data_IF_293649428158
#
_entry.id   IF_293649428158
#
_cell.length_a   1.000
_cell.length_b   1.000
_cell.length_c   1.000
_cell.angle_alpha   90.00
_cell.angle_beta   90.00
_cell.angle_gamma   90.00
#
_symmetry.space_group_name_H-M   'P 1'
#
loop_
_entity.id
_entity.type
_entity.pdbx_description
1 polymer ?
#
# COMPACT_ATOMS: atom_id res chain seq x y z
N UNK A 1 16.10 -0.28 2.79
CA UNK A 1 16.54 0.56 1.94
C UNK A 1 17.59 1.54 2.39
N UNK A 2 18.40 2.28 1.66
CA UNK A 2 18.49 3.54 1.93
C UNK A 2 17.63 4.80 1.69
N UNK A 3 17.34 6.18 2.47
CA UNK A 3 16.71 7.03 2.79
C UNK A 3 16.29 7.63 0.93
N UNK A 4 17.94 7.97 0.28
CA UNK A 4 17.33 8.58 -0.75
C UNK A 4 17.21 8.03 -1.98
N UNK A 5 17.45 6.59 -1.78
CA UNK A 5 16.90 5.49 -2.57
C UNK A 5 15.38 5.25 -2.67
N UNK A 6 14.87 5.19 -1.07
CA UNK A 6 13.36 5.41 -0.85
C UNK A 6 12.94 6.19 -1.32
N UNK A 7 12.80 7.72 -0.71
CA UNK A 7 12.81 7.98 -1.88
C UNK A 7 12.74 8.96 -3.10
N UNK A 8 13.62 8.38 -3.72
CA UNK A 8 13.89 8.33 -5.06
C UNK A 8 12.61 7.18 -5.61
N UNK A 9 12.09 6.17 -5.22
CA UNK A 9 11.73 4.76 -6.08
C UNK A 9 10.20 5.38 -5.44
N UNK A 10 9.84 5.97 -4.45
CA UNK A 10 8.26 6.72 -3.88
C UNK A 10 8.16 7.67 -4.78
N UNK A 11 8.87 8.31 -5.41
CA UNK A 11 8.45 9.73 -5.99
C UNK A 11 8.28 9.46 -7.86
N UNK A 12 8.90 8.06 -7.79
CA UNK A 12 8.39 7.98 -9.33
C UNK A 12 7.05 8.27 -9.71
N UNK A 13 6.44 8.95 -10.60
CA UNK A 13 4.99 8.50 -10.93
C UNK A 13 5.09 7.61 -11.71
N UNK A 14 3.92 6.35 -11.61
CA UNK A 14 3.60 5.20 -11.57
C UNK A 14 2.51 4.90 -12.60
N UNK A 15 2.26 3.82 -12.85
CA UNK A 15 1.06 2.95 -13.35
C UNK A 15 1.05 1.70 -13.16
N UNK A 16 -0.64 1.40 -12.76
CA UNK A 16 -0.76 -0.23 -12.64
C UNK A 16 -0.48 -0.90 -14.54
N UNK A 17 -0.14 -1.74 -14.33
CA UNK A 17 -0.53 -3.32 -15.53
C UNK A 17 -1.80 -3.24 -16.11
N UNK A 18 -2.46 -3.41 -14.76
CA UNK A 18 -4.36 -3.55 -15.25
C UNK A 18 -5.36 -2.21 -15.73
N UNK A 19 -5.90 -2.44 -16.55
CA UNK A 19 -6.74 -1.25 -16.36
C UNK A 19 -8.22 -1.58 -15.36
N UNK A 20 -8.41 -3.02 -15.16
CA UNK A 20 -8.94 -3.07 -14.39
C UNK A 20 -8.80 -3.91 -12.75
N UNK A 21 -9.16 -3.39 -11.96
CA UNK A 21 -8.69 -4.00 -10.54
C UNK A 21 -9.69 -4.53 -9.71
N UNK A 22 -10.00 -5.42 -9.02
CA UNK A 22 -10.80 -5.96 -8.11
C UNK A 22 -10.46 -6.16 -6.29
N UNK A 23 -10.90 -5.46 -5.89
CA UNK A 23 -9.93 -5.46 -4.52
C UNK A 23 -10.44 -6.70 -3.77
N UNK A 24 -9.00 -7.23 -2.54
CA UNK A 24 -9.56 -8.32 -2.32
C UNK A 24 -10.63 -8.37 -1.27
N UNK A 25 -11.51 -9.56 -1.09
CA UNK A 25 -12.64 -10.57 -0.41
C UNK A 25 -11.44 -10.06 1.09
N UNK A 26 -12.90 -10.04 1.85
CA UNK A 26 -12.36 -10.70 3.80
C UNK A 26 -11.69 -11.96 3.45
N UNK A 27 -10.54 -12.05 4.88
CA UNK A 27 -9.50 -13.09 4.82
C UNK A 27 -8.87 -13.51 3.32
N UNK A 28 -8.40 -13.07 2.37
CA UNK A 28 -7.51 -12.90 0.96
C UNK A 28 -7.15 -11.65 1.11
N UNK A 29 -6.17 -12.20 -0.03
CA UNK A 29 -4.90 -11.04 -0.56
C UNK A 29 -5.10 -10.81 -1.93
N UNK A 30 -4.67 -9.47 -2.22
CA UNK A 30 -4.92 -9.73 -3.92
C UNK A 30 -3.31 -8.45 -3.92
N UNK A 31 -2.84 -8.77 -5.23
CA UNK A 31 -1.33 -7.67 -5.34
C UNK A 31 -1.73 -7.79 -7.14
N UNK A 32 -1.27 -5.88 -7.26
CA UNK A 32 -1.75 -5.57 -8.93
C UNK A 32 -0.02 -4.75 -8.63
N UNK A 33 0.42 -5.23 -10.66
CA UNK A 33 1.59 -5.00 -10.54
C UNK A 33 1.63 -3.63 -11.31
N UNK A 34 2.63 -3.05 -11.41
CA UNK A 34 2.93 -1.63 -12.08
C UNK A 34 4.24 -1.23 -12.17
N UNK A 35 4.91 -0.24 -13.12
CA UNK A 35 6.27 0.37 -13.52
C UNK A 35 5.90 1.30 -13.27
N UNK A 36 7.70 2.37 -13.32
CA UNK A 36 7.05 4.15 -13.28
C UNK A 36 7.45 4.04 -14.67
N UNK A 37 6.34 5.41 -15.00
CA UNK A 37 6.20 5.43 -16.12
C UNK A 37 6.95 6.16 -17.44
N UNK A 38 8.43 6.64 -16.29
CA UNK A 38 9.47 7.34 -17.74
C UNK A 38 10.50 6.39 -17.81
N UNK A 39 10.72 5.25 -16.81
CA UNK A 39 11.64 4.27 -15.95
C UNK A 39 10.98 2.45 -15.95
N UNK A 40 10.12 2.19 -16.86
CA UNK A 40 9.39 0.94 -16.97
C UNK A 40 10.57 -0.34 -16.58
N UNK A 41 12.01 -0.43 -16.48
CA UNK A 41 13.06 -1.20 -15.52
C UNK A 41 12.34 -0.88 -14.07
N UNK A 42 12.02 -0.02 -13.53
CA UNK A 42 11.32 -0.07 -11.98
C UNK A 42 10.33 -0.55 -11.58
N UNK A 43 9.89 -1.31 -11.53
CA UNK A 43 8.92 -2.20 -11.38
C UNK A 43 8.07 -2.45 -10.13
N UNK A 44 6.78 -2.26 -9.77
CA UNK A 44 6.39 -1.90 -8.65
C UNK A 44 5.56 -3.03 -8.19
N UNK A 45 5.06 -3.68 -7.45
CA UNK A 45 3.68 -4.69 -6.78
C UNK A 45 3.04 -3.99 -5.69
N UNK A 46 1.68 -3.21 -5.44
CA UNK A 46 0.81 -2.96 -4.26
C UNK A 46 0.33 -4.28 -4.17
N UNK A 47 0.32 -4.29 -3.00
CA UNK A 47 -0.58 -5.75 -2.46
C UNK A 47 -1.62 -5.03 -1.14
N UNK A 48 -2.94 -5.39 -1.35
CA UNK A 48 -4.14 -5.40 -0.82
C UNK A 48 -3.85 -6.60 -0.06
N UNK A 49 -4.29 -6.73 1.42
CA UNK A 49 -4.16 -7.59 2.54
C UNK A 49 -5.45 -7.36 3.06
N UNK A 50 -6.44 -8.06 3.08
CA UNK A 50 -7.76 -7.98 3.86
C UNK A 50 -7.59 -9.69 4.54
N UNK A 51 -6.76 -10.06 5.25
CA UNK A 51 -6.41 -11.50 5.96
C UNK A 51 -6.09 -11.57 7.28
N UNK A 52 -6.95 -11.30 8.31
CA UNK A 52 -6.29 -11.35 9.64
C UNK A 52 -6.52 -12.22 10.30
N UNK A 53 -6.05 -13.06 11.16
CA UNK A 53 -6.36 -14.19 12.25
C UNK A 53 -7.38 -13.93 13.51
N UNK A 54 -6.87 -12.84 13.97
CA UNK A 54 -7.85 -11.70 15.12
C UNK A 54 -8.43 -10.61 14.54
N UNK A 55 -8.39 -9.90 13.85
CA UNK A 55 -9.01 -8.89 13.61
C UNK A 55 -9.50 -9.23 11.78
N UNK A 56 -11.03 -9.27 11.96
CA UNK A 56 -11.66 -9.37 11.11
C UNK A 56 -12.05 -8.75 9.99
N UNK A 57 -11.75 -7.57 10.32
CA UNK A 57 -11.31 -6.63 9.34
C UNK A 57 -10.18 -5.53 9.16
N UNK A 58 -9.18 -6.83 9.03
CA UNK A 58 -7.84 -6.36 8.53
C UNK A 58 -7.75 -5.59 6.92
N UNK A 59 -7.11 -4.71 6.82
CA UNK A 59 -7.14 -3.68 6.07
C UNK A 59 -5.37 -3.29 5.54
N UNK A 60 -4.67 -4.16 5.36
CA UNK A 60 -3.29 -3.04 5.03
C UNK A 60 -2.66 -3.39 3.68
N UNK A 61 -2.08 -2.74 3.11
CA UNK A 61 -1.46 -1.97 1.95
C UNK A 61 -0.01 -1.72 1.87
N UNK A 62 0.59 -2.83 0.97
CA UNK A 62 2.10 -2.93 0.98
C UNK A 62 2.57 -2.14 -0.38
N UNK A 63 3.44 -1.20 -0.58
CA UNK A 63 4.37 -1.15 -1.67
C UNK A 63 5.47 -1.78 -1.30
N UNK A 64 5.74 -2.88 -2.93
CA UNK A 64 7.03 -3.42 -3.02
C UNK A 64 7.73 -3.34 -4.40
N UNK A 65 9.11 -2.66 -4.44
CA UNK A 65 10.06 -2.54 -5.76
C UNK A 65 10.47 -3.96 -5.48
N UNK A 66 10.31 -4.38 -6.90
CA UNK A 66 10.66 -5.63 -7.30
C UNK A 66 12.26 -6.25 -7.06
N UNK A 67 13.25 -5.23 -7.30
CA UNK A 67 14.52 -5.54 -7.34
C UNK A 67 14.69 -5.55 -5.45
N UNK A 68 14.37 -4.27 -4.76
CA UNK A 68 14.25 -3.90 -3.71
C UNK A 68 13.84 -4.23 -2.16
N UNK A 69 12.79 -5.16 -2.35
CA UNK A 69 11.73 -5.45 -1.75
C UNK A 69 10.87 -4.23 -1.25
N UNK A 70 10.08 -4.52 -0.15
CA UNK A 70 9.35 -4.11 0.58
C UNK A 70 9.67 -2.44 1.04
N UNK A 71 8.67 -1.27 0.52
CA UNK A 71 9.11 0.16 0.49
C UNK A 71 8.25 0.58 1.93
N UNK A 72 7.10 0.11 1.81
CA UNK A 72 5.84 0.73 2.61
C UNK A 72 4.90 -0.06 3.33
N UNK A 73 4.67 0.11 4.17
CA UNK A 73 3.04 -0.59 4.55
C UNK A 73 2.18 0.11 5.60
N UNK A 74 1.14 0.27 5.14
CA UNK A 74 0.56 0.79 5.49
C UNK A 74 -0.85 -0.04 6.33
N UNK A 75 -1.00 -0.28 7.76
CA UNK A 75 -1.86 -0.78 8.50
C UNK A 75 -3.21 0.30 8.60
N UNK A 76 -4.30 0.21 7.80
CA UNK A 76 -5.39 1.01 8.27
C UNK A 76 -6.03 0.04 9.61
N UNK A 77 -6.73 -1.09 9.37
CA UNK A 77 -6.81 -1.84 10.18
C UNK A 77 -5.74 -2.71 10.53
N UNK A 78 -5.97 -3.25 11.73
CA UNK A 78 -4.22 -4.61 12.08
C UNK A 78 -4.07 -4.31 12.95
N UNK A 79 -3.43 -5.39 13.82
CA UNK A 79 -2.89 -5.48 15.48
C UNK A 79 -2.00 -4.42 15.83
N UNK A 80 -1.67 -3.91 16.65
CA UNK A 80 -1.38 -2.81 17.32
C UNK A 80 0.31 -3.15 17.13
N UNK A 81 1.79 -2.17 17.47
CA UNK A 81 2.95 -3.08 16.65
C UNK A 81 3.37 -1.68 17.77
N UNK A 82 4.14 -2.61 19.11
CA UNK A 82 4.87 -2.06 20.33
C UNK A 82 3.81 -0.89 20.71
N UNK A 83 2.90 -1.12 21.16
CA UNK A 83 1.55 -0.13 21.68
C UNK A 83 0.90 1.13 21.10
N UNK A 84 1.57 1.13 19.54
CA UNK A 84 1.04 1.97 18.38
C UNK A 84 -0.20 1.54 17.75
N UNK A 85 -1.78 2.08 18.10
CA UNK A 85 -2.57 1.28 17.45
C UNK A 85 -2.53 1.74 16.01
N UNK A 86 -3.30 0.80 15.07
CA UNK A 86 -3.61 1.36 14.10
C UNK A 86 -4.73 2.70 13.68
N UNK A 87 -4.43 3.62 12.93
CA UNK A 87 -3.58 3.00 11.41
C UNK A 87 -2.13 3.61 12.16
N UNK A 88 -1.79 3.09 11.24
CA UNK A 88 -0.23 3.31 11.35
C UNK A 88 0.90 3.30 10.00
N UNK A 89 2.07 3.41 9.99
CA UNK A 89 2.62 3.26 8.74
C UNK A 89 4.06 2.94 8.70
N UNK A 90 4.95 1.57 8.30
CA UNK A 90 6.15 1.17 8.21
C UNK A 90 6.87 1.23 7.23
N UNK A 91 7.88 2.33 7.25
CA UNK A 91 9.00 2.41 5.93
C UNK A 91 10.02 1.45 6.31
N UNK A 92 10.78 0.86 4.78
CA UNK A 92 11.19 0.19 5.07
C UNK A 92 12.68 0.58 4.49
N UNK A 93 13.18 2.52 5.28
CA UNK A 93 14.13 2.59 4.83
C UNK A 93 15.23 2.16 6.28
N UNK A 94 16.48 2.49 5.72
CA UNK A 94 17.61 2.75 7.11
C UNK A 94 16.85 3.73 8.38
N UNK A 95 16.36 4.61 8.27
CA UNK A 95 15.92 5.86 9.06
C UNK A 95 14.95 4.74 10.34
N UNK A 96 14.26 4.14 9.63
CA UNK A 96 12.83 3.31 10.03
C UNK A 96 12.91 1.96 10.66
N UNK A 97 14.70 1.86 10.64
CA UNK A 97 15.21 0.51 10.60
C UNK A 97 14.30 -0.82 10.13
N UNK A 98 14.53 -0.18 8.82
CA UNK A 98 13.40 -1.43 7.61
C UNK A 98 12.34 -1.35 8.36
N UNK A 99 11.41 -0.64 8.83
CA UNK A 99 9.78 -1.14 9.19
C UNK A 99 9.82 -1.42 10.26
N UNK A 100 10.78 -1.68 11.45
CA UNK A 100 10.71 -2.56 12.83
C UNK A 100 10.24 -1.06 13.59
N UNK A 101 10.48 0.22 13.02
CA UNK A 101 9.50 1.05 13.53
C UNK A 101 8.44 1.35 12.92
N UNK A 102 7.01 1.16 13.50
CA UNK A 102 6.05 1.95 13.17
C UNK A 102 5.96 3.08 13.43
N UNK A 103 5.56 4.88 12.46
CA UNK A 103 4.78 5.59 13.13
C UNK A 103 3.32 6.46 12.90
N UNK A 104 2.74 7.10 13.68
CA UNK A 104 1.16 7.04 13.84
C UNK A 104 1.14 7.40 11.98
N UNK A 105 0.11 7.31 11.43
CA UNK A 105 -0.57 7.44 10.00
C UNK A 105 -0.79 8.87 9.70
N UNK A 106 -1.10 9.45 11.05
CA UNK A 106 -0.86 11.14 10.77
C UNK A 106 0.22 11.80 10.60
N UNK A 107 1.19 11.22 10.69
CA UNK A 107 2.16 12.21 10.35
C UNK A 107 2.62 11.89 9.39
N UNK A 108 2.28 11.06 8.38
CA UNK A 108 2.35 11.19 6.91
C UNK A 108 0.77 11.99 6.03
N UNK A 109 1.83 13.52 5.65
CA UNK A 109 1.13 14.30 5.00
C UNK A 109 0.77 13.44 3.54
N UNK A 110 -0.59 13.96 3.47
CA UNK A 110 -1.23 13.70 2.09
C UNK A 110 -1.90 12.62 1.94
N UNK A 111 -2.11 11.60 3.01
CA UNK A 111 -2.64 10.29 3.19
C UNK A 111 -4.15 10.87 4.21
N UNK A 112 -5.50 10.67 3.50
CA UNK A 112 -6.30 10.56 4.24
C UNK A 112 -7.47 8.95 4.18
N UNK A 113 -6.84 8.59 5.38
CA UNK A 113 -7.28 6.87 5.67
C UNK A 113 -9.15 6.74 5.62
N UNK A 114 -9.41 6.18 4.86
CA UNK A 114 -10.85 5.30 5.18
C UNK A 114 -11.32 4.07 5.04
N UNK A 115 -12.23 3.68 5.69
CA UNK A 115 -12.28 2.02 5.88
C UNK A 115 -13.03 1.77 4.60
N UNK A 116 -13.50 2.24 3.51
CA UNK A 116 -13.99 2.06 2.15
C UNK A 116 -13.33 1.61 1.76
N UNK A 117 -13.09 0.34 1.05
CA UNK A 117 -12.06 -0.39 0.14
C UNK A 117 -11.29 0.02 -0.97
N UNK A 118 -12.07 0.72 -1.70
CA UNK A 118 -12.20 0.94 -3.23
C UNK A 118 -11.56 2.69 -2.65
N UNK A 119 -12.03 3.05 -2.07
CA UNK A 119 -11.56 4.44 -1.68
C UNK A 119 -9.81 4.56 -0.82
N UNK A 120 -10.22 3.35 -0.11
CA UNK A 120 -8.71 3.35 0.61
C UNK A 120 -7.60 2.93 -0.18
N UNK A 121 -7.86 1.87 -1.18
CA UNK A 121 -7.09 2.19 -2.26
C UNK A 121 -6.24 2.62 -3.14
N UNK A 122 -7.54 3.63 -3.61
CA UNK A 122 -7.27 4.53 -4.01
C UNK A 122 -6.06 5.94 -3.26
N UNK A 123 -6.53 6.52 -2.19
CA UNK A 123 -5.74 7.55 -1.44
C UNK A 123 -4.14 6.35 -1.32
N UNK A 124 -4.21 5.13 -1.25
CA UNK A 124 -2.98 4.35 -1.07
C UNK A 124 -1.90 4.71 -2.45
N UNK A 125 -2.81 4.70 -3.87
CA UNK A 125 -2.09 4.45 -4.98
C UNK A 125 -2.11 6.01 -5.19
N UNK A 126 -2.77 7.35 -4.49
CA UNK A 126 -2.54 8.25 -4.61
C UNK A 126 -1.38 8.65 -3.76
N UNK A 127 -1.28 8.74 -2.82
CA UNK A 127 -0.22 8.89 -1.78
C UNK A 127 1.30 7.95 -2.55
N UNK A 128 1.19 6.81 -3.46
CA UNK A 128 2.58 6.16 -3.76
C UNK A 128 2.36 6.50 -5.05
N UNK A 129 2.18 7.34 -5.62
CA UNK A 129 2.55 8.35 -6.86
C UNK A 129 1.94 7.48 -7.99
N UNK A 130 1.10 6.24 -7.87
CA UNK A 130 0.10 5.64 -8.90
C UNK A 130 -1.10 6.37 -9.64
N UNK A 131 -0.59 6.70 -11.20
CA UNK A 131 -2.09 7.14 -12.11
C UNK A 131 -3.02 5.89 -11.77
N UNK A 132 -3.96 6.51 -11.21
CA UNK A 132 -5.09 5.47 -11.93
C UNK A 132 -6.35 6.08 -12.65
N UNK A 133 -6.76 7.35 -13.32
CA UNK A 133 -7.50 7.84 -14.27
C UNK A 133 -7.82 6.78 -15.18
N UNK A 134 -7.01 6.01 -15.67
CA UNK A 134 -7.82 4.90 -16.45
C UNK A 134 -7.65 3.39 -15.89
N UNK A 135 -7.69 3.46 -14.57
CA UNK A 135 -7.75 2.12 -13.94
C UNK A 135 -9.48 1.81 -13.23
N UNK A 136 -10.08 1.01 -13.66
CA UNK A 136 -11.33 0.43 -12.79
C UNK A 136 -10.98 -0.12 -11.59
N UNK A 137 -11.39 0.57 -10.61
CA UNK A 137 -11.40 -0.53 -9.22
C UNK A 137 -12.84 -0.58 -8.48
N UNK A 138 -12.57 -1.52 -8.42
CA UNK A 138 -13.96 -2.37 -7.84
C UNK A 138 -13.79 -3.33 -6.60
N UNK A 139 -15.22 -3.34 -5.23
CA UNK A 139 -14.98 -4.29 -4.60
C UNK A 139 -15.53 -5.41 -5.39
N UNK A 140 -15.12 -6.71 -5.25
CA UNK A 140 -16.30 -7.70 -5.56
C UNK A 140 -17.42 -8.05 -4.92
N UNK A 141 -18.75 -7.98 -5.42
CA UNK A 141 -19.73 -8.63 -5.18
C UNK A 141 -19.87 -9.97 -4.30
N UNK A 142 -19.92 -9.80 -3.26
CA UNK A 142 -20.10 -11.15 -2.63
C UNK A 142 -21.43 -11.78 -2.58
N UNK A 143 -21.86 -12.55 -3.94
CA UNK A 143 -22.82 -13.47 -4.49
C UNK A 143 -22.94 -14.57 -3.36
N UNK A 144 -24.05 -13.98 -2.58
CA UNK A 144 -24.57 -14.85 -1.28
C UNK A 144 -25.22 -16.09 -1.51
#
# INVERSE_FOLDING_TARGET
MDDAKYTKLLAYPKILNQKAIVCANQGKQTAFKGHAITKAIEKFTVIQVRKGHLHKDDLTYVLSHVRDGIMLRIDIHGAPHNGLSTPHVHIYDNVHKNGAVAIPLEDLKNYDPTDDIVESLVAFLDYTNFAHDKTTITEQLLIG
#
